data_IF_937054468511
#
_entry.id   IF_937054468511
#
_cell.length_a   1.000
_cell.length_b   1.000
_cell.length_c   1.000
_cell.angle_alpha   90.00
_cell.angle_beta   90.00
_cell.angle_gamma   90.00
#
_symmetry.space_group_name_H-M   'P 1'
#
loop_
_entity.id
_entity.type
_entity.pdbx_description
1 polymer ?
#
# COMPACT_ATOMS: atom_id res chain seq x y z
N UNK A 1 11.57 -10.87 13.04
CA UNK A 1 10.67 -12.03 13.12
C UNK A 1 9.31 -11.88 11.93
N UNK A 2 9.30 -13.01 11.39
CA UNK A 2 8.20 -12.48 10.17
C UNK A 2 6.71 -13.16 11.20
N UNK A 3 5.81 -12.13 10.62
CA UNK A 3 4.70 -11.82 11.02
C UNK A 3 3.93 -12.47 10.29
N UNK A 4 2.98 -13.09 10.97
CA UNK A 4 1.74 -14.10 10.52
C UNK A 4 0.67 -13.27 9.78
N UNK A 5 0.34 -13.58 8.59
CA UNK A 5 -0.35 -12.56 7.92
C UNK A 5 -1.99 -13.19 7.77
N UNK A 6 -2.28 -14.30 7.97
CA UNK A 6 -3.17 -15.39 7.68
C UNK A 6 -4.27 -14.27 8.31
N UNK A 7 -5.49 -14.66 7.67
CA UNK A 7 -6.56 -13.92 7.43
C UNK A 7 -6.52 -12.46 7.41
N UNK A 8 -5.49 -12.19 7.33
CA UNK A 8 -5.21 -10.36 7.38
C UNK A 8 -5.68 -10.13 5.90
N UNK A 9 -6.20 -9.26 5.51
CA UNK A 9 -6.94 -8.46 4.45
C UNK A 9 -5.76 -7.24 3.78
N UNK A 10 -5.28 -7.07 3.22
CA UNK A 10 -4.32 -6.05 2.73
C UNK A 10 -4.38 -5.43 1.30
N UNK A 11 -4.20 -4.55 1.32
CA UNK A 11 -4.05 -3.78 0.08
C UNK A 11 -3.02 -3.26 -0.53
N UNK A 12 -2.17 -3.15 -1.30
CA UNK A 12 -1.12 -2.26 -1.72
C UNK A 12 -1.53 -1.28 -2.45
N UNK A 13 -1.01 -0.02 -2.32
CA UNK A 13 -1.09 1.20 -3.29
C UNK A 13 -0.05 1.24 -3.97
N UNK A 14 0.25 2.05 -5.56
CA UNK A 14 1.10 1.84 -6.29
C UNK A 14 1.96 0.91 -5.93
N UNK A 15 2.13 -0.27 -6.03
CA UNK A 15 2.28 -1.55 -6.15
C UNK A 15 4.37 -1.63 -6.93
N UNK A 16 4.49 -0.93 -8.18
CA UNK A 16 5.43 -1.00 -8.53
C UNK A 16 6.00 -2.45 -8.99
N UNK A 17 6.92 -2.67 -7.99
CA UNK A 17 7.53 -4.14 -8.39
C UNK A 17 7.48 -4.97 -7.44
N UNK A 18 6.66 -4.49 -6.47
CA UNK A 18 5.42 -5.18 -5.81
C UNK A 18 6.15 -5.90 -4.64
N UNK A 19 7.38 -5.71 -4.07
CA UNK A 19 7.97 -6.21 -3.23
C UNK A 19 7.04 -6.94 -2.02
N UNK A 20 6.91 -5.43 -1.42
CA UNK A 20 5.59 -5.47 -0.20
C UNK A 20 4.60 -6.57 -0.31
N UNK A 21 3.62 -6.31 -1.54
CA UNK A 21 3.04 -7.26 -1.82
C UNK A 21 3.36 -8.74 -1.67
N UNK A 22 4.21 -9.02 -2.34
CA UNK A 22 4.76 -10.58 -2.52
C UNK A 22 5.51 -11.16 -0.93
N UNK A 23 5.96 -9.98 -0.16
CA UNK A 23 6.60 -10.09 1.05
C UNK A 23 4.91 -11.09 2.24
N UNK A 24 3.87 -9.52 1.67
CA UNK A 24 2.62 -9.93 2.59
C UNK A 24 2.10 -11.24 2.25
N UNK A 25 1.58 -11.65 0.89
CA UNK A 25 1.38 -12.89 0.02
C UNK A 25 2.38 -14.34 0.78
N UNK A 26 3.29 -14.30 1.32
CA UNK A 26 4.10 -15.00 1.09
C UNK A 26 4.32 -15.25 2.70
N UNK A 27 3.33 -14.03 3.37
CA UNK A 27 3.40 -14.69 4.73
C UNK A 27 2.00 -14.41 5.55
N UNK A 28 1.05 -15.19 4.52
CA UNK A 28 -0.79 -15.56 4.41
C UNK A 28 -1.56 -14.51 4.15
N UNK A 29 -1.05 -13.17 4.06
CA UNK A 29 -2.16 -12.14 3.65
C UNK A 29 -3.45 -12.83 2.80
N UNK A 30 -4.31 -12.12 2.54
CA UNK A 30 -5.36 -11.76 0.86
C UNK A 30 -4.92 -10.53 1.07
N UNK A 31 -4.57 -10.04 0.00
CA UNK A 31 -3.66 -9.45 -0.42
C UNK A 31 -4.56 -9.23 -2.15
N UNK A 32 -4.96 -7.47 -2.31
CA UNK A 32 -4.81 -6.79 -3.54
C UNK A 32 -3.79 -5.86 -3.96
N UNK A 33 -2.84 -5.93 -4.94
CA UNK A 33 -2.20 -5.04 -5.31
C UNK A 33 -2.47 -4.51 -5.95
N UNK A 34 -2.32 -3.20 -5.96
CA UNK A 34 -2.90 -1.91 -7.42
C UNK A 34 -1.62 -1.43 -7.43
N UNK A 35 -2.28 -0.59 -8.67
CA UNK A 35 -1.14 0.45 -9.72
C UNK A 35 -1.96 0.93 -10.73
N UNK A 36 -2.10 2.43 -10.93
CA UNK A 36 -2.46 3.00 -12.20
C UNK A 36 -1.70 2.24 -12.97
N UNK A 37 -0.84 1.89 -13.67
CA UNK A 37 -0.11 1.34 -14.38
C UNK A 37 -0.39 0.12 -14.63
N UNK A 38 -1.10 -0.42 -15.90
CA UNK A 38 -0.67 -1.83 -15.82
C UNK A 38 0.32 -2.81 -16.44
N UNK A 39 1.34 -2.18 -16.63
CA UNK A 39 2.37 -2.92 -17.12
C UNK A 39 3.21 -3.55 -15.55
N UNK A 40 3.21 -2.26 -14.55
CA UNK A 40 3.29 -2.65 -13.25
C UNK A 40 2.48 -4.00 -12.62
N UNK A 41 1.32 -4.02 -12.95
CA UNK A 41 0.41 -5.28 -12.73
C UNK A 41 0.78 -6.40 -13.23
N UNK A 42 1.15 -6.72 -14.88
CA UNK A 42 1.83 -7.54 -15.24
C UNK A 42 2.76 -8.45 -14.84
N UNK A 43 3.64 -7.36 -14.61
CA UNK A 43 5.09 -7.95 -13.74
C UNK A 43 5.15 -8.39 -12.37
N UNK A 44 4.12 -7.91 -11.72
CA UNK A 44 3.66 -7.83 -10.64
C UNK A 44 2.93 -9.37 -10.22
N UNK A 45 2.17 -10.15 -11.32
CA UNK A 45 2.00 -11.72 -11.77
C UNK A 45 3.07 -12.23 -12.20
N UNK A 46 3.54 -12.02 -13.18
CA UNK A 46 5.07 -12.72 -13.57
C UNK A 46 5.83 -13.18 -11.85
N UNK A 47 6.15 -12.01 -11.28
CA UNK A 47 7.14 -12.08 -10.06
C UNK A 47 6.07 -13.20 -9.22
N UNK A 48 4.74 -12.85 -8.67
CA UNK A 48 4.22 -13.79 -7.83
C UNK A 48 4.14 -14.96 -8.10
N UNK A 49 4.62 -15.67 -9.99
CA UNK A 49 4.21 -16.83 -10.62
C UNK A 49 5.52 -17.27 -10.20
N UNK A 50 6.43 -16.73 -10.26
CA UNK A 50 8.32 -17.04 -10.04
C UNK A 50 7.87 -17.71 -8.43
N UNK A 51 7.59 -17.50 -7.69
CA UNK A 51 7.89 -17.29 -6.09
C UNK A 51 6.23 -18.22 -5.57
N UNK A 52 5.67 -18.95 -6.58
CA UNK A 52 4.70 -19.37 -6.01
C UNK A 52 4.17 -19.07 -5.15
N UNK A 53 3.21 -17.88 -5.41
CA UNK A 53 2.48 -17.06 -4.59
C UNK A 53 1.16 -16.69 -5.35
N UNK A 54 0.01 -16.32 -4.56
CA UNK A 54 -1.13 -16.39 -5.41
C UNK A 54 -1.50 -14.72 -4.21
N UNK A 55 -2.22 -14.07 -5.09
CA UNK A 55 -2.36 -12.26 -5.11
C UNK A 55 -3.70 -11.92 -6.12
N UNK A 56 -4.01 -11.16 -5.35
CA UNK A 56 -5.08 -10.67 -6.62
C UNK A 56 -4.12 -8.93 -6.70
N UNK A 57 -4.77 -8.51 -7.94
CA UNK A 57 -3.67 -7.40 -8.26
C UNK A 57 -4.97 -6.89 -9.54
N UNK A 58 -4.18 -5.58 -9.57
CA UNK A 58 -6.12 -5.00 -10.27
C UNK A 58 -5.40 -3.03 -10.31
N UNK A 59 -5.51 -2.68 -11.79
CA UNK A 59 -5.02 -1.31 -12.34
C UNK A 59 -6.50 -0.41 -11.30
N UNK A 60 -5.65 0.34 -10.88
CA UNK A 60 -6.50 1.34 -10.01
C UNK A 60 -5.92 2.58 -9.80
N UNK A 61 -6.72 3.65 -10.06
CA UNK A 61 -6.27 5.13 -9.98
C UNK A 61 -6.58 5.53 -8.40
N UNK A 62 -6.04 6.34 -7.32
CA UNK A 62 -6.66 6.31 -6.07
C UNK A 62 -7.84 7.77 -6.12
N UNK A 63 -8.09 8.15 -7.19
CA UNK A 63 -8.92 9.52 -7.26
C UNK A 63 -10.34 8.84 -7.74
N UNK A 64 -10.13 7.36 -8.23
CA UNK A 64 -11.50 6.59 -8.07
C UNK A 64 -12.03 5.85 -7.31
N UNK A 65 -13.10 5.87 -7.10
CA UNK A 65 -13.93 5.06 -5.94
C UNK A 65 -12.93 3.67 -5.98
N UNK A 66 -13.40 2.86 -4.84
CA UNK A 66 -12.92 1.81 -4.24
C UNK A 66 -14.49 0.91 -3.79
N UNK A 67 -15.02 0.40 -3.88
CA UNK A 67 -15.72 -0.80 -3.43
C UNK A 67 -15.19 -1.85 -2.16
N UNK A 68 -15.50 -1.49 -0.87
CA UNK A 68 -15.21 -2.70 0.45
C UNK A 68 -13.99 -1.85 0.79
N UNK A 69 -13.03 -2.65 1.80
CA UNK A 69 -12.42 -2.55 2.68
C UNK A 69 -11.69 -3.24 3.25
N UNK A 70 -10.43 -3.00 3.83
CA UNK A 70 -9.23 -4.02 3.75
C UNK A 70 -8.63 -4.21 5.38
N UNK A 71 -7.79 -4.56 5.88
CA UNK A 71 -7.75 -4.42 7.38
C UNK A 71 -6.25 -3.78 7.62
N UNK A 72 -5.59 -3.66 6.10
CA UNK A 72 -4.16 -2.63 6.50
C UNK A 72 -4.11 -3.03 4.65
N UNK A 73 -3.61 -1.27 4.70
CA UNK A 73 -3.41 -0.83 3.49
C UNK A 73 -1.31 -0.54 3.63
N UNK A 74 -0.53 -0.91 2.39
CA UNK A 74 1.00 -0.72 2.14
C UNK A 74 1.03 0.24 1.08
N UNK A 75 1.97 0.70 1.30
CA UNK A 75 2.55 1.88 0.30
C UNK A 75 4.09 2.26 0.63
N UNK A 76 4.62 2.29 -0.68
CA UNK A 76 6.33 2.29 -0.44
C UNK A 76 6.84 3.36 -1.87
N UNK A 77 7.32 4.49 -1.34
CA UNK A 77 7.70 5.86 -2.28
C UNK A 77 6.61 5.85 -3.15
N UNK A 78 5.17 6.49 -2.90
CA UNK A 78 4.06 6.81 -3.88
C UNK A 78 4.42 7.96 -3.59
N UNK A 79 5.25 8.87 -2.95
CA UNK A 79 5.19 10.64 -2.83
C UNK A 79 6.13 11.30 -3.57
N UNK A 80 6.21 11.13 -4.72
CA UNK A 80 7.68 11.18 -5.80
C UNK A 80 6.76 12.60 -6.46
N UNK A 81 5.33 13.17 -6.15
CA UNK A 81 4.75 14.05 -6.87
C UNK A 81 3.61 14.55 -6.08
N UNK A 82 3.84 15.77 -5.93
CA UNK A 82 2.88 17.08 -4.90
C UNK A 82 1.51 16.31 -4.96
N UNK A 83 1.01 16.04 -5.93
CA UNK A 83 -0.20 15.94 -6.70
C UNK A 83 -1.05 14.73 -6.21
N UNK A 84 -0.31 14.07 -5.31
CA UNK A 84 -0.69 12.67 -4.87
C UNK A 84 -0.63 12.69 -3.59
N UNK A 85 -0.28 13.72 -2.63
CA UNK A 85 -0.94 13.68 -1.40
C UNK A 85 -2.27 13.43 -1.23
N UNK A 86 -2.99 14.69 -1.72
CA UNK A 86 -4.21 14.56 -1.32
C UNK A 86 -5.01 13.50 -1.64
N UNK A 87 -4.60 12.91 -2.65
CA UNK A 87 -5.23 11.55 -3.53
C UNK A 87 -4.86 10.30 -2.27
N UNK A 88 -3.56 9.86 -1.70
CA UNK A 88 -2.96 9.02 -1.00
C UNK A 88 -4.07 9.35 0.55
N UNK A 89 -3.82 10.08 1.10
CA UNK A 89 -4.86 10.39 2.11
C UNK A 89 -6.44 10.15 2.24
N UNK A 90 -6.75 10.46 0.73
CA UNK A 90 -8.08 10.34 0.85
C UNK A 90 -8.02 8.55 0.47
N UNK A 91 -7.79 8.11 -0.49
CA UNK A 91 -7.80 6.57 -0.69
C UNK A 91 -7.32 5.70 0.78
N UNK A 92 -6.25 6.12 1.35
CA UNK A 92 -6.18 5.96 2.59
C UNK A 92 -7.57 5.66 3.62
N UNK A 93 -7.79 6.67 3.72
CA UNK A 93 -8.93 7.08 4.50
C UNK A 93 -10.64 5.50 4.34
N UNK A 94 -10.13 5.72 2.80
CA UNK A 94 -11.70 5.14 2.17
C UNK A 94 -10.99 3.31 2.34
N UNK A 95 -9.92 2.93 2.83
CA UNK A 95 -9.56 1.78 1.93
C UNK A 95 -9.11 0.92 3.48
N UNK A 96 -8.42 1.07 4.80
CA UNK A 96 -8.36 0.76 5.76
C UNK A 96 -8.27 1.43 7.04
N UNK A 97 -8.39 1.11 8.16
CA UNK A 97 -8.03 2.10 9.12
C UNK A 97 -6.16 2.15 9.79
N UNK A 98 -5.52 1.32 9.14
CA UNK A 98 -4.38 1.56 9.45
C UNK A 98 -3.65 1.11 7.79
N UNK A 99 -2.19 2.14 7.73
CA UNK A 99 -1.54 1.65 7.03
C UNK A 99 0.21 1.62 7.00
N UNK A 100 0.60 1.17 6.45
CA UNK A 100 2.38 1.34 6.33
C UNK A 100 2.82 2.09 5.24
N UNK A 101 3.46 2.98 5.40
CA UNK A 101 4.38 3.49 4.47
C UNK A 101 5.71 3.87 4.84
N UNK A 102 5.72 3.61 3.37
CA UNK A 102 7.71 3.45 2.94
C UNK A 102 8.07 4.76 2.55
N UNK A 103 9.17 5.60 3.42
CA UNK A 103 9.12 6.53 2.76
C UNK A 103 10.65 6.48 1.99
N UNK A 104 10.91 7.34 1.13
CA UNK A 104 12.01 7.83 0.38
C UNK A 104 12.93 8.73 0.50
N UNK A 105 12.68 9.72 1.55
CA UNK A 105 13.04 10.97 1.69
C UNK A 105 13.00 12.00 0.69
N UNK A 106 11.75 11.92 0.00
CA UNK A 106 10.75 12.61 -0.90
C UNK A 106 10.32 13.81 -0.01
N UNK A 107 10.55 15.20 -0.82
CA UNK A 107 10.34 16.45 0.05
C UNK A 107 8.38 16.77 -0.02
N UNK A 108 7.67 15.95 -0.79
CA UNK A 108 6.71 15.77 -0.55
C UNK A 108 6.13 14.91 0.77
N UNK A 109 6.88 14.24 1.28
CA UNK A 109 6.66 13.71 2.29
C UNK A 109 5.91 14.33 3.60
N UNK A 110 7.12 15.04 4.21
CA UNK A 110 6.34 16.36 5.10
C UNK A 110 4.99 16.66 5.02
N UNK A 111 4.99 17.36 3.72
CA UNK A 111 2.88 17.63 3.73
C UNK A 111 1.87 16.54 3.80
N UNK A 112 2.56 15.01 3.25
CA UNK A 112 1.27 14.00 3.83
C UNK A 112 1.54 13.99 5.32
N UNK A 113 2.55 13.46 5.97
CA UNK A 113 3.05 13.25 7.52
C UNK A 113 2.02 14.36 8.30
N UNK A 114 2.07 15.66 7.83
CA UNK A 114 0.95 16.34 8.51
C UNK A 114 -0.45 16.74 8.51
N UNK A 115 -0.63 15.83 7.14
CA UNK A 115 -2.09 15.76 7.17
C UNK A 115 -3.21 14.26 7.63
N UNK A 116 -2.04 13.54 8.45
CA UNK A 116 -2.30 12.20 9.19
C UNK A 116 -2.17 11.54 10.11
N UNK A 117 -2.11 10.77 10.96
CA UNK A 117 -2.17 10.58 12.42
C UNK A 117 -1.02 9.29 12.34
N UNK A 118 0.36 9.57 12.14
CA UNK A 118 1.48 8.35 12.03
C UNK A 118 2.60 8.56 12.98
N UNK A 119 3.30 7.28 13.53
CA UNK A 119 3.99 6.88 14.59
C UNK A 119 5.09 6.12 13.56
N UNK A 120 6.43 6.63 13.36
CA UNK A 120 7.89 6.10 13.34
C UNK A 120 8.02 4.80 13.86
N UNK A 121 7.70 3.61 12.77
CA UNK A 121 7.87 2.61 13.26
C UNK A 121 9.06 1.27 13.19
N UNK A 122 9.86 2.11 12.19
CA UNK A 122 11.25 1.89 11.85
C UNK A 122 12.35 2.61 11.20
N UNK A 123 13.19 2.70 10.92
CA UNK A 123 13.96 4.07 9.54
C UNK A 123 13.03 3.82 8.85
N UNK A 124 12.43 4.95 8.35
CA UNK A 124 11.41 5.05 7.21
C UNK A 124 9.93 4.70 6.65
N UNK A 125 10.04 3.94 8.16
CA UNK A 125 8.52 3.13 7.84
C UNK A 125 7.53 3.74 9.06
N UNK A 126 6.47 4.64 8.35
CA UNK A 126 5.40 4.96 9.54
C UNK A 126 4.12 4.10 9.71
N UNK A 127 3.41 3.94 10.63
CA UNK A 127 2.24 3.29 10.76
C UNK A 127 1.25 4.65 10.79
N UNK A 128 0.38 4.43 10.04
CA UNK A 128 -0.98 5.71 9.63
C UNK A 128 -1.99 5.05 10.25
N UNK A 129 -2.63 5.85 11.20
CA UNK A 129 -4.04 5.13 11.62
C UNK A 129 -4.59 6.59 10.48
N UNK A 130 -5.75 5.82 9.51
CA UNK A 130 -6.55 6.73 9.14
C UNK A 130 -7.88 6.52 9.00
N UNK A 131 -8.61 5.85 10.18
CA UNK A 131 -9.85 5.53 10.72
C UNK A 131 -9.87 7.00 11.34
N UNK A 132 -10.27 8.09 11.26
CA UNK A 132 -10.78 9.54 12.07
C UNK A 132 -12.25 9.49 13.05
N UNK A 133 -11.89 7.91 13.09
CA UNK A 133 -12.86 7.85 14.75
C UNK A 133 -13.65 8.24 14.80
#
# INVERSE_FOLDING_TARGET
MPVELTGVRVVELGCGLGVPSLVAAARGAELVATDWAADAIDLLHQNAARNGLTLGAKVWDWRTPWEGTFDLALAADVLYEQRNVEPLVHALQQLAPEALIGLAGRPYEQQFLRSVEAVEIAERVVRVRTAGV
#
